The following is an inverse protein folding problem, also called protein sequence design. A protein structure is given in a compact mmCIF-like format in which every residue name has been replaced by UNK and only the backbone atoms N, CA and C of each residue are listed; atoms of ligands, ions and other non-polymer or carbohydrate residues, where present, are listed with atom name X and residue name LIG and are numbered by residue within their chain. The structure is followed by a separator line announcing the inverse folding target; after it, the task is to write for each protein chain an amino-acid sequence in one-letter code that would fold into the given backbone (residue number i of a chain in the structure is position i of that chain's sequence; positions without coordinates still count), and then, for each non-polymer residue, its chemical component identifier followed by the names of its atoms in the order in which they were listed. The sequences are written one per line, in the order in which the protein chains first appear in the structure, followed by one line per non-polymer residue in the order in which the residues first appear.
data_IF_666230116274
#
_entry.id   IF_666230116274
#
_cell.length_a   1.000
_cell.length_b   1.000
_cell.length_c   1.000
_cell.angle_alpha   90.00
_cell.angle_beta   90.00
_cell.angle_gamma   90.00
#
_symmetry.space_group_name_H-M   'P 1'
#
loop_
_entity.id
_entity.type
_entity.pdbx_description
1 polymer ?
#
# COMPACT_ATOMS: atom_id res chain seq x y z
N UNK A 1 -18.19 12.53 -11.05
CA UNK A 1 -17.74 11.92 -10.31
C UNK A 1 -16.57 12.17 -9.93
N UNK A 2 -16.32 11.39 -8.91
CA UNK A 2 -15.21 11.71 -8.41
C UNK A 2 -14.58 11.55 -8.99
N UNK A 3 -13.69 12.08 -8.87
CA UNK A 3 -12.46 12.79 -9.53
C UNK A 3 -11.25 12.28 -8.56
N UNK A 4 -10.25 11.65 -8.82
CA UNK A 4 -9.63 11.44 -7.99
C UNK A 4 -8.54 12.18 -8.18
N UNK A 5 -8.15 12.45 -7.01
CA UNK A 5 -6.84 13.56 -7.05
C UNK A 5 -5.84 12.66 -7.17
N UNK A 6 -5.63 10.95 -6.94
CA UNK A 6 -4.62 10.42 -7.29
C UNK A 6 -5.09 8.75 -7.71
N UNK A 7 -4.05 8.27 -8.77
CA UNK A 7 -4.84 7.00 -9.56
C UNK A 7 -4.42 6.14 -8.42
N UNK A 8 -5.32 5.27 -8.69
CA UNK A 8 -4.53 3.99 -7.72
C UNK A 8 -4.38 3.12 -8.96
N UNK A 9 -3.49 1.91 -8.96
CA UNK A 9 -3.36 1.11 -9.81
C UNK A 9 -2.97 -0.23 -8.77
N UNK A 10 -4.39 -1.02 -10.10
CA UNK A 10 -3.98 -2.40 -9.14
C UNK A 10 -2.60 -3.41 -9.80
N UNK A 11 -1.94 -3.11 -8.91
CA UNK A 11 -0.24 -3.93 -8.47
C UNK A 11 0.14 -4.55 -7.69
N UNK A 12 0.84 -5.49 -7.65
CA UNK A 12 1.12 -6.19 -6.98
C UNK A 12 3.27 -6.01 -6.95
N UNK A 13 2.99 -5.23 -5.84
CA UNK A 13 4.46 -4.56 -5.55
C UNK A 13 5.01 -5.35 -3.86
N UNK A 14 5.42 -5.25 -4.03
CA UNK A 14 6.71 -5.46 -2.57
C UNK A 14 6.65 -4.32 -1.29
N UNK A 15 6.00 -4.82 -0.51
CA UNK A 15 6.18 -3.83 0.61
C UNK A 15 6.37 -4.27 1.70
N UNK A 16 7.09 -3.55 2.69
CA UNK A 16 7.02 -3.86 3.91
C UNK A 16 6.38 -3.26 4.78
N UNK A 17 5.74 -3.68 6.15
CA UNK A 17 4.96 -3.09 7.02
C UNK A 17 5.54 -3.55 8.50
N UNK A 18 6.28 -2.44 8.92
CA UNK A 18 7.59 -2.59 9.48
C UNK A 18 8.49 -3.72 9.01
N UNK A 19 8.99 -5.28 9.66
CA UNK A 19 9.53 -6.10 9.27
C UNK A 19 9.04 -6.81 8.44
N UNK A 20 7.51 -7.15 8.16
CA UNK A 20 6.81 -7.65 7.62
C UNK A 20 6.66 -7.61 6.02
N UNK A 21 7.02 -8.75 5.04
CA UNK A 21 6.36 -8.32 3.96
C UNK A 21 5.25 -8.69 3.28
N UNK A 22 5.05 -7.87 2.58
CA UNK A 22 3.43 -8.17 2.02
C UNK A 22 3.54 -7.67 0.91
N UNK A 23 2.36 -7.99 -0.05
CA UNK A 23 2.35 -7.53 -1.44
C UNK A 23 0.82 -6.55 -1.18
N UNK A 24 1.25 -5.60 -1.83
CA UNK A 24 -0.35 -4.77 -2.65
C UNK A 24 -0.97 -5.37 -3.41
N UNK A 25 -2.00 -4.99 -3.14
CA UNK A 25 -3.49 -5.23 -4.10
C UNK A 25 -3.79 -3.98 -5.01
N UNK A 26 -3.43 -2.62 -4.33
CA UNK A 26 -3.44 -2.10 -5.24
C UNK A 26 -2.72 -0.80 -4.71
N UNK A 27 -2.06 0.16 -5.85
CA UNK A 27 -1.07 1.14 -5.03
C UNK A 27 -1.06 2.75 -5.27
N UNK A 28 -1.12 3.54 -5.27
CA UNK A 28 -1.40 4.89 -5.73
C UNK A 28 -0.49 5.92 -4.81
N UNK A 29 -0.56 7.40 -5.13
CA UNK A 29 0.16 8.11 -4.23
C UNK A 29 -0.30 8.04 -3.16
N UNK A 30 -1.42 7.89 -2.89
CA UNK A 30 -2.18 8.29 -1.87
C UNK A 30 -2.17 7.45 -0.52
N UNK A 31 -1.90 5.87 -1.21
CA UNK A 31 -1.72 4.92 -0.49
C UNK A 31 -1.98 3.81 -1.12
N UNK A 32 -1.78 2.62 -0.47
CA UNK A 32 -2.12 0.83 -0.75
C UNK A 32 -2.79 0.19 0.29
N UNK A 33 -3.26 -0.67 -0.66
CA UNK A 33 -3.87 -1.70 0.15
C UNK A 33 -3.13 -2.88 0.27
N UNK A 34 -2.96 -3.88 1.12
CA UNK A 34 -2.91 -4.67 0.87
C UNK A 34 -3.40 -6.27 1.68
N UNK A 35 -3.19 -7.23 1.42
CA UNK A 35 -3.16 -8.57 2.29
C UNK A 35 -2.42 -9.69 3.26
N UNK A 36 -3.15 -9.45 3.98
CA UNK A 36 -2.36 -10.32 5.21
C UNK A 36 -2.89 -10.84 5.96
N UNK A 37 -2.52 -11.69 6.86
CA UNK A 37 -3.20 -12.72 7.81
C UNK A 37 -4.08 -11.70 9.53
N UNK A 38 -2.82 -10.85 8.99
CA UNK A 38 -3.24 -10.00 10.90
C UNK A 38 -3.14 -8.36 10.39
N UNK A 39 -4.31 -8.23 9.94
CA UNK A 39 -4.27 -6.65 10.05
C UNK A 39 -4.53 -5.54 11.36
N UNK A 40 -3.98 -5.05 11.54
CA UNK A 40 -3.75 -3.61 12.35
C UNK A 40 -4.97 -2.82 12.31
N UNK A 41 -5.52 -2.04 13.83
CA UNK A 41 -6.30 -1.74 14.03
C UNK A 41 -6.40 -0.14 12.84
N UNK A 42 -7.48 0.40 12.91
CA UNK A 42 -7.48 1.76 12.05
C UNK A 42 -6.27 2.41 12.95
N UNK A 43 -5.58 3.21 11.94
CA UNK A 43 -5.53 4.41 12.96
C UNK A 43 -3.59 3.89 13.15
N UNK A 44 -3.45 2.84 13.57
CA UNK A 44 -1.98 2.33 13.97
C UNK A 44 -1.70 3.01 13.09
N UNK A 45 -0.31 3.61 13.35
CA UNK A 45 0.73 4.30 12.45
C UNK A 45 1.49 3.15 11.83
N UNK A 46 2.32 3.29 11.06
CA UNK A 46 3.31 1.95 10.16
C UNK A 46 3.94 2.82 9.60
N UNK A 47 5.17 2.28 9.23
CA UNK A 47 5.57 2.51 8.08
C UNK A 47 6.62 1.14 7.40
N UNK A 48 7.86 1.28 6.79
CA UNK A 48 8.13 0.56 6.29
C UNK A 48 8.78 0.82 4.68
N UNK A 49 8.93 0.29 3.55
CA UNK A 49 9.81 0.68 2.16
C UNK A 49 9.13 -0.34 0.71
N UNK A 50 8.82 0.67 0.18
CA UNK A 50 8.20 0.33 -1.24
C UNK A 50 9.07 -0.09 -2.12
N UNK A 51 9.26 -1.14 -3.34
CA UNK A 51 9.93 -1.56 -3.77
C UNK A 51 9.27 -0.71 -4.91
N UNK A 52 9.51 0.18 -5.41
CA UNK A 52 9.03 0.47 -6.95
C UNK A 52 10.40 0.75 -7.82
N UNK A 53 10.03 0.17 -8.81
CA UNK A 53 11.01 0.43 -10.17
C UNK A 53 12.65 0.23 -10.32
N UNK A 54 12.33 -1.06 -9.03
CA UNK A 54 13.34 -1.09 -8.54
C UNK A 54 14.68 -0.43 -7.44
N UNK A 55 13.83 0.45 -6.77
CA UNK A 55 14.69 1.10 -5.86
C UNK A 55 13.40 1.10 -5.01
N UNK A 56 14.02 0.94 -3.19
CA UNK A 56 13.75 0.74 -2.09
C UNK A 56 13.08 2.48 -1.84
N UNK A 57 11.83 2.46 -1.24
CA UNK A 57 11.28 3.83 -0.82
C UNK A 57 10.74 4.01 0.67
N UNK A 58 11.39 4.52 1.21
CA UNK A 58 10.95 4.39 2.72
C UNK A 58 9.76 5.14 3.04
N UNK A 59 8.61 4.55 3.14
CA UNK A 59 7.31 5.32 3.69
C UNK A 59 6.99 5.18 4.91
N UNK A 60 6.21 6.49 5.35
CA UNK A 60 5.12 6.26 6.61
C UNK A 60 3.93 6.28 6.68
N UNK A 61 2.64 5.70 7.29
CA UNK A 61 1.63 5.85 6.77
C UNK A 61 0.52 5.43 8.32
N UNK A 62 -0.71 5.67 7.64
CA UNK A 62 -1.35 4.94 8.76
C UNK A 62 -2.85 3.95 8.52
N UNK A 63 -3.13 3.31 9.04
CA UNK A 63 -3.95 2.77 8.65
C UNK A 63 -5.54 3.42 8.32
N UNK A 64 -5.87 3.04 7.26
CA UNK A 64 -7.06 3.67 7.10
C UNK A 64 -8.72 2.94 7.35
N UNK A 65 -8.59 1.77 7.21
CA UNK A 65 -9.24 1.09 7.02
C UNK A 65 -8.77 -0.17 7.37
N UNK A 66 -10.09 -1.07 8.02
CA UNK A 66 -9.44 -2.65 8.12
C UNK A 66 -10.53 -3.64 8.03
N UNK A 67 -10.15 -4.78 7.31
CA UNK A 67 -11.05 -5.79 7.28
C UNK A 67 -10.33 -7.21 7.48
N UNK A 68 -10.99 -7.50 8.68
CA UNK A 68 -10.00 -9.18 8.99
C UNK A 68 -10.73 -10.24 8.48
N UNK A 69 -10.28 -11.17 8.55
CA UNK A 69 -10.07 -12.26 7.82
C UNK A 69 -10.70 -13.27 8.79
N UNK A 70 -10.48 -14.28 8.74
CA UNK A 70 -11.16 -15.42 9.54
C UNK A 70 -9.92 -17.07 9.21
N UNK A 71 -8.87 -16.74 10.17
CA UNK A 71 -8.12 -18.12 10.65
C UNK A 71 -8.36 -19.40 10.68
N UNK A 72 -9.71 -19.58 10.79
CA UNK A 72 -10.97 -21.00 11.15
C UNK A 72 -10.52 -21.34 9.45
N UNK A 73 -10.74 -20.85 8.52
CA UNK A 73 -11.17 -20.83 7.40
C UNK A 73 -10.10 -20.27 6.57
N UNK A 74 -9.25 -20.14 7.15
CA UNK A 74 -7.63 -19.75 6.43
C UNK A 74 -7.61 -18.75 5.53
N UNK A 75 -8.71 -17.51 5.73
CA UNK A 75 -8.81 -15.87 4.85
C UNK A 75 -7.99 -14.82 5.60
N UNK A 76 -7.36 -14.66 4.67
CA UNK A 76 -6.52 -13.70 4.72
C UNK A 76 -7.41 -12.25 5.24
N UNK A 77 -6.89 -10.99 5.92
CA UNK A 77 -7.82 -10.04 6.24
C UNK A 77 -6.76 -8.91 5.01
N UNK A 78 -7.71 -8.03 4.94
CA UNK A 78 -7.29 -7.07 3.76
C UNK A 78 -7.39 -5.35 4.82
N UNK A 79 -6.47 -4.80 4.50
CA UNK A 79 -5.99 -3.30 5.00
C UNK A 79 -5.20 -2.04 4.14
N UNK A 80 -6.21 -1.06 4.20
CA UNK A 80 -5.78 0.08 3.21
C UNK A 80 -4.26 0.64 4.44
N UNK A 81 -3.74 1.51 3.82
CA UNK A 81 -2.54 2.12 4.73
C UNK A 81 -2.82 3.50 3.72
N UNK A 82 -3.03 4.75 4.37
CA UNK A 82 -2.34 6.22 3.93
C UNK A 82 -1.19 6.59 3.83
N UNK A 83 -0.82 7.06 3.05
CA UNK A 83 0.79 7.45 3.17
C UNK A 83 1.05 8.81 3.97
N UNK A 84 1.46 9.42 5.26
CA UNK A 84 1.33 10.27 5.75
C UNK A 84 3.27 11.29 5.64
N UNK A 85 4.02 10.27 5.04
CA UNK A 85 5.45 10.33 4.34
C UNK A 85 5.88 9.60 3.43
N UNK A 86 6.11 10.04 2.09
CA UNK A 86 6.18 9.70 1.26
C UNK A 86 7.64 10.35 0.22
N UNK A 87 8.94 9.68 -0.07
CA UNK A 87 9.59 10.41 -1.14
C UNK A 87 8.90 11.07 -2.30
N UNK A 88 9.40 12.26 -2.42
CA UNK A 88 8.87 12.85 -3.93
C UNK A 88 8.70 12.20 -5.21
N UNK A 89 10.31 11.77 -5.31
CA UNK A 89 10.46 10.57 -6.34
C UNK A 89 8.79 9.54 -6.32
N UNK A 90 9.37 8.96 -5.15
CA UNK A 90 7.89 7.92 -5.41
C UNK A 90 6.72 7.98 -5.84
N UNK A 91 6.71 9.17 -4.51
CA UNK A 91 5.22 10.02 -5.11
C UNK A 91 4.98 10.27 -6.74
N UNK A 92 6.17 10.81 -7.23
CA UNK A 92 5.70 11.15 -8.60
C UNK A 92 5.88 9.81 -9.56
N UNK A 93 6.27 8.89 -9.26
CA UNK A 93 6.42 7.61 -9.79
C UNK A 93 5.15 7.14 -9.48
N UNK A 94 4.33 7.06 -8.57
CA UNK A 94 3.06 6.75 -8.54
C UNK A 94 1.95 7.04 -9.32
N UNK A 95 1.87 8.38 -9.57
CA UNK A 95 1.44 9.57 -10.58
C UNK A 95 1.47 9.44 -11.63
N UNK A 96 2.90 8.32 -11.98
CA UNK A 96 3.69 8.58 -13.40
C UNK A 96 2.24 7.37 -14.02
N UNK A 97 1.93 7.63 -15.77
CA UNK A 97 1.43 6.70 -16.41
C UNK A 97 2.12 5.77 -16.50
N UNK A 98 3.51 5.80 -16.78
CA UNK A 98 3.92 4.80 -16.80
C UNK A 98 3.94 3.70 -16.08
N UNK A 99 3.66 4.11 -14.66
CA UNK A 99 4.02 2.90 -13.35
C UNK A 99 2.73 2.05 -14.04
N UNK A 100 1.94 2.67 -14.18
CA UNK A 100 0.59 1.26 -14.64
C UNK A 100 0.74 0.29 -15.85
N UNK A 101 1.62 1.06 -16.85
CA UNK A 101 1.99 -0.07 -17.49
C UNK A 101 3.60 -0.77 -17.48
N UNK A 102 3.87 -0.68 -17.00
CA UNK A 102 5.37 -1.31 -16.21
C UNK A 102 4.88 -3.18 -15.42
N UNK A 103 4.37 -3.90 -16.84
CA UNK A 103 4.32 -5.01 -16.31
C UNK A 103 3.43 -5.49 -14.99
#
# INVERSE_FOLDING_TARGET
MTDRTSARHKRRIRVTIGAAPVMTLDIGAGGFAAELMRVLPVGSKVQGILRIGGADAPYRGEVAWNKPGDARIQMRGRMGVRFTELPPEAAKLLRSPAFSQIG
#
